data_IF_362547695303
#
_entry.id   IF_362547695303
#
_cell.length_a   1.000
_cell.length_b   1.000
_cell.length_c   1.000
_cell.angle_alpha   90.00
_cell.angle_beta   90.00
_cell.angle_gamma   90.00
#
_symmetry.space_group_name_H-M   'P 1'
#
loop_
_entity.id
_entity.type
_entity.pdbx_description
1 polymer ?
#
# COMPACT_ATOMS: atom_id res chain seq x y z
N UNK A 1 -7.42 3.43 -16.85
CA UNK A 1 -8.02 2.65 -15.63
C UNK A 1 -8.08 1.21 -16.31
N UNK A 2 -7.50 0.90 -14.71
CA UNK A 2 -7.24 -0.73 -14.51
C UNK A 2 -8.89 -1.61 -14.93
N UNK A 3 -8.65 -2.46 -15.41
CA UNK A 3 -9.75 -3.11 -15.94
C UNK A 3 -10.51 -4.09 -14.49
N UNK A 4 -9.70 -4.93 -13.81
CA UNK A 4 -10.18 -5.42 -12.53
C UNK A 4 -9.47 -5.09 -11.50
N UNK A 5 -9.57 -4.75 -10.01
CA UNK A 5 -8.75 -4.49 -9.03
C UNK A 5 -9.35 -5.22 -7.87
N UNK A 6 -8.82 -6.03 -6.76
CA UNK A 6 -8.85 -6.37 -6.26
C UNK A 6 -8.27 -5.98 -4.88
N UNK A 7 -9.20 -5.44 -3.50
CA UNK A 7 -8.40 -5.45 -2.33
C UNK A 7 -9.17 -6.61 -1.16
N UNK A 8 -8.14 -6.61 -0.46
CA UNK A 8 -8.74 -7.47 1.07
C UNK A 8 -8.16 -7.08 2.26
N UNK A 9 -8.63 -7.18 3.34
CA UNK A 9 -8.07 -6.93 4.63
C UNK A 9 -8.71 -7.40 5.30
N UNK A 10 -7.79 -7.94 6.15
CA UNK A 10 -7.87 -8.94 7.25
C UNK A 10 -7.47 -8.40 8.93
N UNK A 11 -8.03 -8.28 9.66
CA UNK A 11 -7.58 -8.01 10.89
C UNK A 11 -8.17 -9.13 11.87
N UNK A 12 -7.05 -9.07 12.97
CA UNK A 12 -7.70 -9.88 14.50
C UNK A 12 -6.83 -9.54 15.52
N UNK A 13 -7.55 -9.54 16.53
CA UNK A 13 -7.25 -9.14 18.16
C UNK A 13 -6.98 -10.36 18.26
N UNK A 14 -5.65 -10.77 19.96
CA UNK A 14 -5.30 -11.52 20.17
C UNK A 14 -4.35 -11.25 21.71
N UNK A 15 -5.52 -10.95 22.22
CA UNK A 15 -4.79 -10.58 23.83
C UNK A 15 -4.56 -9.18 23.64
N UNK A 16 -3.15 -8.80 24.07
CA UNK A 16 -3.27 -7.65 23.84
C UNK A 16 -2.60 -7.25 22.44
N UNK A 17 -2.32 -8.02 21.50
CA UNK A 17 -1.91 -7.92 20.43
C UNK A 17 -3.22 -7.26 19.30
N UNK A 18 -3.45 -6.62 18.05
CA UNK A 18 -3.68 -6.15 16.91
C UNK A 18 -2.86 -6.78 15.77
N UNK A 19 -3.72 -7.65 14.80
CA UNK A 19 -2.46 -7.70 13.82
C UNK A 19 -3.92 -7.22 12.46
N UNK A 20 -3.10 -6.66 11.49
CA UNK A 20 -3.58 -6.20 10.38
C UNK A 20 -3.25 -6.49 8.78
N UNK A 21 -3.52 -6.70 7.86
CA UNK A 21 -2.92 -7.16 6.95
C UNK A 21 -3.61 -6.88 5.74
N UNK A 22 -3.48 -5.96 4.72
CA UNK A 22 -3.82 -5.75 3.77
C UNK A 22 -3.53 -5.55 2.29
N UNK A 23 -3.77 -6.55 1.82
CA UNK A 23 -3.39 -6.76 0.46
C UNK A 23 -4.51 -5.84 -1.03
N UNK A 24 -3.32 -5.37 -2.05
CA UNK A 24 -4.47 -4.63 -3.09
C UNK A 24 -3.26 -5.15 -4.38
N UNK A 25 -4.55 -5.76 -5.53
CA UNK A 25 -4.07 -6.44 -6.66
C UNK A 25 -4.48 -5.24 -7.88
N UNK A 26 -3.77 -4.92 -9.00
CA UNK A 26 -4.61 -4.14 -9.96
C UNK A 26 -4.00 -5.27 -11.41
N UNK A 27 -5.20 -5.15 -12.35
CA UNK A 27 -4.18 -5.97 -13.38
C UNK A 27 -3.93 -4.43 -13.95
N UNK A 28 -3.26 -5.22 -15.08
CA UNK A 28 -2.42 -3.87 -16.21
C UNK A 28 -3.43 -3.38 -16.85
N UNK A 29 -3.45 -2.10 -17.14
CA UNK A 29 -4.32 -1.36 -18.38
C UNK A 29 -3.10 0.01 -19.15
N UNK A 30 -3.84 0.10 -20.20
CA UNK A 30 -3.46 0.70 -20.92
C UNK A 30 -3.77 2.72 -20.78
N UNK A 31 -2.64 3.47 -20.80
CA UNK A 31 -3.08 4.48 -20.35
C UNK A 31 -2.15 5.69 -21.65
N UNK A 32 -2.30 6.97 -21.77
CA UNK A 32 -1.75 7.86 -22.22
C UNK A 32 -1.39 9.07 -21.72
N UNK A 33 0.08 9.00 -21.92
CA UNK A 33 0.98 10.08 -21.39
C UNK A 33 0.97 11.14 -22.25
N UNK A 34 0.49 12.64 -21.54
CA UNK A 34 0.81 13.73 -22.25
C UNK A 34 2.32 13.83 -22.20
N UNK A 35 3.30 14.04 -23.02
CA UNK A 35 4.35 14.92 -23.45
C UNK A 35 4.09 16.23 -23.88
N UNK A 36 5.30 17.52 -23.12
CA UNK A 36 4.88 18.65 -23.36
C UNK A 36 5.38 19.37 -24.79
N UNK A 37 5.59 18.48 -25.57
CA UNK A 37 6.02 18.26 -26.79
C UNK A 37 5.11 17.99 -28.09
N UNK A 38 4.78 18.68 -28.93
CA UNK A 38 3.46 18.62 -29.46
C UNK A 38 3.88 17.17 -30.84
N UNK A 39 3.38 15.82 -29.67
CA UNK A 39 3.33 14.93 -30.72
C UNK A 39 2.82 13.67 -30.29
N UNK A 40 2.03 12.40 -31.02
CA UNK A 40 0.64 11.60 -30.74
C UNK A 40 0.98 11.20 -29.71
N UNK A 41 -0.09 11.62 -28.39
CA UNK A 41 -0.20 10.07 -27.92
C UNK A 41 0.60 8.74 -27.72
N UNK A 42 1.23 8.38 -26.91
CA UNK A 42 1.85 7.89 -26.48
C UNK A 42 1.45 6.41 -25.92
N UNK A 43 0.64 5.66 -26.06
CA UNK A 43 0.19 4.61 -25.10
C UNK A 43 1.53 3.88 -24.48
N UNK A 44 0.88 3.75 -23.26
CA UNK A 44 1.83 3.45 -22.30
C UNK A 44 0.93 2.05 -21.60
N UNK A 45 1.93 1.12 -21.64
CA UNK A 45 0.84 -0.60 -21.01
C UNK A 45 1.82 0.11 -19.08
N UNK A 46 0.78 -0.27 -18.21
CA UNK A 46 0.92 0.07 -17.03
C UNK A 46 0.67 -1.36 -16.63
N UNK A 47 1.82 -2.20 -16.21
CA UNK A 47 1.71 -3.71 -15.45
C UNK A 47 0.84 -3.67 -14.43
N UNK A 48 0.47 -5.04 -14.43
CA UNK A 48 -0.16 -5.30 -12.99
C UNK A 48 0.24 -5.66 -12.11
N UNK A 49 -0.50 -4.92 -10.78
CA UNK A 49 1.19 -5.30 -9.42
C UNK A 49 -0.19 -5.50 -8.46
N UNK A 50 0.47 -5.71 -7.38
CA UNK A 50 0.28 -6.35 -6.26
C UNK A 50 0.64 -5.67 -5.09
N UNK A 51 0.24 -5.42 -3.80
CA UNK A 51 0.98 -4.62 -2.88
C UNK A 51 0.52 -5.47 -1.88
N UNK A 52 1.31 -5.55 -0.97
CA UNK A 52 1.15 -6.02 0.69
C UNK A 52 1.66 -5.01 1.31
N UNK A 53 0.30 -4.88 2.93
CA UNK A 53 0.83 -4.22 4.06
C UNK A 53 0.26 -4.72 5.17
N UNK A 54 1.45 -4.70 6.25
CA UNK A 54 0.87 -5.71 7.64
C UNK A 54 1.14 -4.37 8.55
N UNK A 55 0.25 -4.24 9.55
CA UNK A 55 0.60 -3.90 10.93
C UNK A 55 0.35 -4.65 12.20
N UNK A 56 1.08 -4.12 13.19
CA UNK A 56 1.17 -5.01 14.65
C UNK A 56 0.97 -4.43 15.34
N UNK A 57 0.28 -4.01 16.22
CA UNK A 57 -0.15 -3.34 17.30
C UNK A 57 0.35 -4.26 18.72
N UNK A 58 0.18 -3.43 19.47
CA UNK A 58 0.73 -4.08 21.13
C UNK A 58 0.55 -2.92 22.08
N UNK A 59 -0.61 -3.57 23.00
CA UNK A 59 -1.23 -2.72 24.18
C UNK A 59 -0.21 -2.93 25.07
N UNK A 60 0.60 -1.52 25.58
CA UNK A 60 1.07 -1.54 26.50
C UNK A 60 0.35 -1.62 27.72
N UNK A 61 -1.10 -0.85 27.86
CA UNK A 61 -1.26 -0.62 28.94
C UNK A 61 -2.41 0.06 28.40
N UNK A 62 -3.91 -0.02 28.89
CA UNK A 62 -5.20 0.15 28.66
C UNK A 62 -4.97 1.54 27.85
N UNK A 63 -4.39 2.59 28.38
CA UNK A 63 -4.36 3.82 27.30
C UNK A 63 -2.56 4.18 26.61
N UNK A 64 -1.93 3.40 25.98
CA UNK A 64 -0.65 2.92 25.38
C UNK A 64 -0.60 2.19 24.45
N UNK A 65 -0.77 2.05 23.18
CA UNK A 65 -0.41 1.40 22.10
C UNK A 65 0.71 1.75 21.23
N UNK A 66 1.73 0.37 21.04
CA UNK A 66 2.97 0.68 20.36
C UNK A 66 2.46 0.18 19.00
N UNK A 67 2.38 0.98 18.04
CA UNK A 67 2.59 -0.41 16.54
C UNK A 67 3.11 0.02 15.48
N UNK A 68 3.50 -1.02 14.57
CA UNK A 68 4.37 -1.21 13.68
C UNK A 68 3.75 -1.45 12.17
N UNK A 69 3.87 -0.67 11.49
CA UNK A 69 3.59 -0.88 9.83
C UNK A 69 4.57 -0.65 8.76
N UNK A 70 4.58 -2.20 8.31
CA UNK A 70 4.76 -2.29 7.12
C UNK A 70 4.29 -2.44 5.66
N UNK A 71 4.90 -0.88 4.92
CA UNK A 71 4.38 -0.88 3.61
C UNK A 71 5.14 -1.52 2.37
N UNK A 72 4.47 -1.80 1.52
CA UNK A 72 4.54 -2.44 0.40
C UNK A 72 5.89 -3.51 0.47
N UNK A 73 5.51 -4.37 1.51
CA UNK A 73 6.13 -5.93 1.84
C UNK A 73 7.20 -6.91 0.81
N UNK A 74 6.20 -6.76 -0.02
CA UNK A 74 6.36 -7.38 -1.35
C UNK A 74 7.20 -7.01 -2.65
N UNK A 75 7.34 -5.76 -2.54
CA UNK A 75 7.90 -5.02 -3.52
C UNK A 75 8.91 -3.90 -3.17
N UNK A 76 10.26 -3.28 -3.63
CA UNK A 76 11.03 -2.34 -2.70
C UNK A 76 10.67 -0.83 -3.51
N UNK A 77 10.36 -1.43 -5.12
CA UNK A 77 9.79 0.06 -5.70
C UNK A 77 7.88 -0.58 -6.57
N UNK A 78 7.27 0.63 -6.56
CA UNK A 78 5.90 -0.28 -7.07
C UNK A 78 5.33 1.40 -8.19
N UNK A 79 5.36 1.22 -9.34
CA UNK A 79 4.74 2.43 -9.84
C UNK A 79 3.29 1.89 -10.11
N UNK A 80 2.53 2.43 -9.31
CA UNK A 80 0.85 2.23 -9.03
C UNK A 80 0.34 3.35 -9.82
N UNK A 81 0.91 4.23 -10.89
CA UNK A 81 0.52 5.48 -11.41
C UNK A 81 2.03 6.05 -12.60
N UNK A 82 1.60 6.82 -13.22
CA UNK A 82 2.55 7.73 -14.35
C UNK A 82 2.70 8.71 -13.35
N UNK A 83 3.98 8.53 -12.56
CA UNK A 83 4.42 9.31 -11.39
C UNK A 83 5.55 8.72 -10.69
N UNK A 84 5.89 9.35 -9.46
CA UNK A 84 7.06 8.87 -8.69
C UNK A 84 6.78 7.08 -7.93
N UNK A 85 7.86 6.13 -7.87
CA UNK A 85 7.50 5.32 -7.13
C UNK A 85 7.12 5.33 -5.61
N UNK A 86 6.16 4.76 -5.51
CA UNK A 86 6.13 3.76 -4.16
C UNK A 86 7.24 3.58 -3.05
N UNK A 87 8.18 3.20 -2.47
CA UNK A 87 8.86 2.58 -2.02
C UNK A 87 8.19 1.82 -0.53
N UNK A 88 9.19 0.76 -0.57
CA UNK A 88 8.70 0.24 0.76
C UNK A 88 9.09 0.65 2.17
N UNK A 89 8.23 1.17 3.12
CA UNK A 89 8.15 1.92 4.07
C UNK A 89 8.37 1.02 5.52
N UNK A 90 8.81 1.27 6.76
CA UNK A 90 8.17 0.81 8.20
C UNK A 90 8.07 2.14 8.89
N UNK A 91 7.25 1.85 9.85
CA UNK A 91 6.21 3.19 10.58
C UNK A 91 6.35 3.04 11.87
N UNK A 92 7.13 3.23 12.94
CA UNK A 92 6.30 2.88 14.04
C UNK A 92 5.87 3.96 14.92
N UNK A 93 4.66 3.65 15.52
CA UNK A 93 4.28 5.06 15.94
C UNK A 93 3.61 4.53 17.69
N UNK A 94 3.60 4.98 18.52
CA UNK A 94 3.28 5.57 19.61
C UNK A 94 2.21 5.64 19.87
N UNK A 95 0.99 5.44 20.00
CA UNK A 95 0.08 6.07 20.72
C UNK A 95 -0.35 6.07 22.26
N UNK A 96 -0.71 7.49 22.61
CA UNK A 96 -1.75 7.71 24.32
C UNK A 96 -2.65 8.05 24.01
N UNK A 97 -3.65 7.34 24.89
CA UNK A 97 -5.29 8.33 25.23
C UNK A 97 -5.69 7.84 26.28
N UNK A 98 -6.11 9.87 27.02
CA UNK A 98 -6.91 9.96 27.70
C UNK A 98 -7.59 9.72 27.99
#
# INVERSE_FOLDING_TARGET
VPRDSVVAHLGRTWGRFDFDAYGSWQSSYRDIILTTTMTPFVPVTIGSNFTFDARVAYHLTNHVTLSVVGQQLNAIRIASTPGPYTNRQVIVQLTARY
#
